data_IF_578181163816
#
_entry.id   IF_578181163816
#
_cell.length_a   1.000
_cell.length_b   1.000
_cell.length_c   1.000
_cell.angle_alpha   90.00
_cell.angle_beta   90.00
_cell.angle_gamma   90.00
#
_symmetry.space_group_name_H-M   'P 1'
#
loop_
_entity.id
_entity.type
_entity.pdbx_description
1 polymer ?
#
# COMPACT_ATOMS: atom_id res chain seq x y z
N UNK A 1 -22.15 -16.08 -11.33
CA UNK A 1 -20.80 -16.03 -11.12
C UNK A 1 -19.93 -15.02 -10.50
N UNK A 2 -19.15 -15.24 -9.54
CA UNK A 2 -18.59 -14.06 -8.74
C UNK A 2 -17.65 -13.80 -9.44
N UNK A 3 -17.65 -12.80 -9.44
CA UNK A 3 -16.96 -11.80 -9.60
C UNK A 3 -16.04 -11.52 -8.83
N UNK A 4 -14.83 -11.61 -8.66
CA UNK A 4 -13.89 -11.58 -7.62
C UNK A 4 -13.33 -10.38 -7.97
N UNK A 5 -13.70 -9.81 -6.98
CA UNK A 5 -12.63 -8.57 -6.96
C UNK A 5 -11.14 -8.50 -6.82
N UNK A 6 -10.39 -8.38 -7.01
CA UNK A 6 -9.23 -8.69 -6.98
C UNK A 6 -8.62 -7.28 -6.55
N UNK A 7 -7.87 -7.49 -5.30
CA UNK A 7 -7.19 -6.18 -4.61
C UNK A 7 -5.81 -6.27 -4.77
N UNK A 8 -5.32 -5.68 -5.30
CA UNK A 8 -3.84 -5.43 -5.31
C UNK A 8 -3.58 -4.77 -4.15
N UNK A 9 -2.01 -4.60 -3.64
CA UNK A 9 -1.41 -4.12 -3.00
C UNK A 9 0.04 -3.73 -3.35
N UNK A 10 0.82 -2.95 -3.89
CA UNK A 10 2.11 -2.39 -4.65
C UNK A 10 2.39 -1.78 -3.32
N UNK A 11 4.07 -1.61 -3.45
CA UNK A 11 4.91 -0.83 -2.17
C UNK A 11 5.81 -0.19 -2.60
N UNK A 12 6.62 0.60 -2.41
CA UNK A 12 7.68 1.43 -2.71
C UNK A 12 8.64 0.48 -1.80
N UNK A 13 9.81 1.03 -2.21
CA UNK A 13 11.07 1.09 -1.52
C UNK A 13 10.90 1.87 -0.59
N UNK A 14 11.98 1.28 0.58
CA UNK A 14 12.18 2.60 2.00
C UNK A 14 12.31 3.63 1.66
N UNK A 15 11.89 4.17 2.35
CA UNK A 15 12.00 5.75 1.79
C UNK A 15 12.06 6.64 3.14
N UNK A 16 13.07 7.57 2.95
CA UNK A 16 12.74 8.95 4.55
C UNK A 16 11.73 9.63 3.93
N UNK A 17 11.00 10.49 5.47
CA UNK A 17 9.98 11.72 5.27
C UNK A 17 10.23 12.63 6.86
N UNK A 18 10.77 12.95 6.86
CA UNK A 18 11.35 14.09 8.51
C UNK A 18 11.88 12.92 8.97
N UNK A 19 13.28 12.28 8.67
CA UNK A 19 14.10 11.44 9.08
C UNK A 19 13.29 9.89 10.04
N UNK A 20 12.30 10.08 8.90
CA UNK A 20 12.08 8.75 9.42
C UNK A 20 11.76 7.41 8.31
N UNK A 21 11.77 6.48 8.16
CA UNK A 21 11.83 5.57 7.20
C UNK A 21 10.24 5.52 7.05
N UNK A 22 9.70 5.75 5.55
CA UNK A 22 8.45 4.97 5.27
C UNK A 22 8.20 4.11 3.98
N UNK A 23 6.91 3.55 4.09
CA UNK A 23 6.66 2.89 2.53
C UNK A 23 5.75 3.55 2.28
N UNK A 24 5.88 3.50 0.85
CA UNK A 24 4.19 4.01 0.34
C UNK A 24 3.67 2.56 -0.36
N UNK A 25 2.51 2.98 0.29
CA UNK A 25 1.20 2.08 -0.26
C UNK A 25 0.05 1.96 -1.24
N UNK A 26 -0.38 1.12 -1.91
CA UNK A 26 -1.23 1.63 -2.78
C UNK A 26 -2.00 0.06 -2.81
N UNK A 27 -3.31 0.51 -2.82
CA UNK A 27 -4.04 -0.71 -3.02
C UNK A 27 -4.95 -0.42 -4.59
N UNK A 28 -4.92 -1.19 -5.28
CA UNK A 28 -5.86 -0.79 -6.00
C UNK A 28 -6.74 -2.33 -6.26
N UNK A 29 -8.17 -1.55 -6.99
CA UNK A 29 -9.16 -2.95 -7.51
C UNK A 29 -9.54 -1.92 -9.02
N UNK A 30 -10.29 -3.20 -9.32
CA UNK A 30 -11.33 -2.74 -10.61
C UNK A 30 -12.54 -2.80 -10.73
N UNK A 31 -13.75 -2.51 -10.30
CA UNK A 31 -15.00 -2.63 -10.61
C UNK A 31 -15.84 -1.97 -11.30
N UNK A 32 -16.39 -3.08 -11.67
CA UNK A 32 -17.23 -2.71 -13.07
C UNK A 32 -16.63 -1.32 -13.91
N UNK A 33 -15.65 -1.74 -14.70
CA UNK A 33 -14.63 -1.12 -15.06
C UNK A 33 -13.39 0.19 -14.99
N UNK A 34 -14.07 0.52 -13.58
CA UNK A 34 -13.74 1.92 -12.90
C UNK A 34 -12.51 0.94 -11.76
N UNK A 35 -11.57 2.20 -12.07
CA UNK A 35 -10.23 1.92 -11.12
C UNK A 35 -10.65 2.56 -10.22
N UNK A 36 -10.28 1.91 -9.11
CA UNK A 36 -10.38 2.16 -7.24
C UNK A 36 -8.91 1.98 -6.80
N UNK A 37 -8.81 3.08 -6.07
CA UNK A 37 -7.18 3.21 -5.48
C UNK A 37 -7.37 3.72 -4.46
N UNK A 38 -6.01 3.84 -3.15
CA UNK A 38 -6.39 4.27 -2.41
C UNK A 38 -4.41 4.29 -2.01
N UNK A 39 -4.04 5.24 -1.75
CA UNK A 39 -2.49 5.52 -1.76
C UNK A 39 -2.08 6.21 -0.03
N UNK A 40 -1.57 5.22 0.78
CA UNK A 40 -0.54 5.61 1.99
C UNK A 40 0.61 5.57 2.17
N UNK A 41 1.21 5.15 3.39
CA UNK A 41 2.44 5.60 3.83
C UNK A 41 2.32 4.47 5.52
N UNK A 42 3.62 3.90 5.44
CA UNK A 42 3.35 2.92 6.60
C UNK A 42 4.60 3.49 7.79
N UNK A 43 4.52 3.46 8.70
CA UNK A 43 4.39 2.81 9.99
C UNK A 43 2.75 3.87 10.04
N UNK A 44 2.96 4.72 9.36
CA UNK A 44 1.59 5.67 9.81
C UNK A 44 0.27 5.28 9.97
N UNK A 45 -0.02 4.11 8.85
CA UNK A 45 -0.87 3.67 8.08
C UNK A 45 -1.93 4.80 7.91
N UNK A 46 -1.51 5.77 7.62
CA UNK A 46 -2.59 7.03 7.04
C UNK A 46 -2.73 6.66 5.43
N UNK A 47 -4.13 7.46 4.68
CA UNK A 47 -4.06 7.20 3.33
C UNK A 47 -4.02 8.45 3.07
N UNK A 48 -3.44 9.06 2.08
CA UNK A 48 -3.29 10.33 1.65
C UNK A 48 -4.29 10.54 0.09
N UNK A 49 -4.60 9.45 -0.45
CA UNK A 49 -5.42 9.91 -1.75
C UNK A 49 -6.59 8.51 -1.59
N UNK A 50 -7.38 8.54 -1.78
CA UNK A 50 -8.46 7.54 -1.95
C UNK A 50 -9.47 8.03 -2.36
N UNK A 51 -10.15 7.08 -4.02
CA UNK A 51 -10.75 6.95 -4.77
C UNK A 51 -11.78 5.57 -5.28
N UNK A 52 -13.08 5.78 -4.63
CA UNK A 52 -13.71 4.30 -4.96
C UNK A 52 -14.04 3.54 -3.56
N UNK A 53 -12.93 3.83 -2.90
CA UNK A 53 -13.84 3.16 -1.25
C UNK A 53 -14.09 3.80 -0.27
N UNK A 54 -15.15 2.87 0.61
CA UNK A 54 -15.73 3.73 1.62
C UNK A 54 -14.88 3.81 2.53
N UNK A 55 -15.79 4.55 3.33
CA UNK A 55 -15.19 4.63 5.11
C UNK A 55 -14.52 3.31 5.42
N UNK A 56 -15.87 2.51 5.99
CA UNK A 56 -15.28 1.08 6.03
C UNK A 56 -14.67 0.36 5.72
N UNK A 57 -14.24 1.14 4.10
CA UNK A 57 -13.08 -0.38 3.62
C UNK A 57 -11.87 0.09 3.69
N UNK A 58 -11.64 1.73 3.96
CA UNK A 58 -10.84 2.32 4.09
C UNK A 58 -9.91 2.04 5.34
N UNK A 59 -11.24 1.80 6.44
CA UNK A 59 -10.56 1.39 8.31
C UNK A 59 -10.37 0.28 7.80
N UNK A 60 -10.65 -0.80 6.96
CA UNK A 60 -10.20 -2.58 6.99
C UNK A 60 -8.97 -2.07 6.05
N UNK A 61 -9.01 -1.49 5.13
CA UNK A 61 -7.42 -1.38 4.61
C UNK A 61 -6.44 -0.90 5.80
N UNK A 62 -6.46 -0.06 6.74
CA UNK A 62 -5.70 0.77 7.80
C UNK A 62 -5.49 -0.53 8.57
N UNK A 63 -6.46 -1.54 8.73
CA UNK A 63 -6.33 -1.93 9.94
C UNK A 63 -5.04 -3.38 9.58
N UNK A 64 -5.69 -3.62 8.15
CA UNK A 64 -4.25 -4.79 7.17
C UNK A 64 -2.98 -4.19 7.24
N UNK A 65 -2.82 -2.50 7.31
CA UNK A 65 -1.70 -1.77 7.16
C UNK A 65 -1.18 -1.99 8.29
N UNK A 66 -2.19 -1.88 9.40
CA UNK A 66 -1.47 -2.52 10.81
C UNK A 66 -0.90 -3.50 11.52
N UNK A 67 -2.01 -4.30 10.90
CA UNK A 67 -1.21 -5.82 10.84
C UNK A 67 -0.18 -6.09 10.53
N UNK A 68 0.17 -5.76 9.53
CA UNK A 68 1.87 -5.69 8.27
C UNK A 68 2.87 -5.29 8.23
N UNK A 69 2.58 -4.13 9.01
CA UNK A 69 3.68 -3.08 8.90
C UNK A 69 4.75 -3.89 8.81
N UNK A 70 5.55 -4.68 9.47
CA UNK A 70 6.61 -5.51 9.49
C UNK A 70 7.30 -6.31 8.23
N UNK A 71 6.16 -6.86 7.94
CA UNK A 71 5.89 -7.76 6.73
C UNK A 71 6.00 -6.47 5.77
N UNK A 72 5.40 -5.57 5.65
CA UNK A 72 5.80 -4.35 4.40
C UNK A 72 6.82 -4.08 3.97
N UNK A 73 7.68 -3.13 5.58
CA UNK A 73 9.13 -3.12 5.68
C UNK A 73 9.90 -3.72 5.04
N UNK A 74 9.71 -5.16 5.48
CA UNK A 74 10.72 -6.19 5.32
C UNK A 74 10.65 -6.28 3.38
N UNK A 75 9.63 -6.25 2.85
CA UNK A 75 9.35 -6.85 1.22
C UNK A 75 10.04 -4.99 0.51
N UNK A 76 9.77 -4.18 1.34
CA UNK A 76 10.53 -2.50 0.84
C UNK A 76 11.89 -2.96 0.49
N UNK A 77 11.66 -3.67 1.51
CA UNK A 77 13.85 -3.27 1.59
C UNK A 77 14.66 -4.72 0.91
N UNK A 78 13.72 -5.42 0.38
CA UNK A 78 14.27 -6.06 -1.00
C UNK A 78 14.35 -5.37 -1.66
N UNK A 79 13.46 -4.21 -2.14
CA UNK A 79 13.36 -3.92 -3.54
C UNK A 79 14.93 -2.72 -3.34
N UNK A 80 14.76 -2.09 -2.16
CA UNK A 80 16.34 -1.40 -1.99
C UNK A 80 17.01 -1.83 -2.28
N UNK A 81 16.93 -3.86 -1.93
CA UNK A 81 18.18 -4.14 -2.04
C UNK A 81 18.56 -4.42 -3.69
N UNK A 82 17.26 -4.90 -4.14
CA UNK A 82 17.53 -5.08 -5.54
C UNK A 82 18.19 -3.42 -6.45
N UNK A 83 17.58 -2.74 -6.23
CA UNK A 83 18.13 -1.80 -6.84
C UNK A 83 19.82 -1.08 -6.62
N UNK A 84 19.58 -1.47 -5.30
CA UNK A 84 21.11 -1.45 -5.15
C UNK A 84 21.98 -2.38 -5.78
N UNK A 85 21.97 -3.58 -6.37
CA UNK A 85 22.10 -4.27 -7.29
C UNK A 85 22.39 -3.86 -8.65
N UNK A 86 20.99 -3.32 -8.88
CA UNK A 86 21.66 -3.21 -10.70
C UNK A 86 22.26 -1.69 -10.77
N UNK A 87 22.65 -1.31 -9.74
CA UNK A 87 23.43 0.16 -10.06
C UNK A 87 24.93 -0.65 -11.01
#
# INVERSE_FOLDING_TARGET
MDQQETLNLTISSVMRKDNEKVVHVRFERDQEGKKHFAEGIVPECSFEKIYGFTEEEVAQLKFYLKEHVQDIFKEAQKINDKEFWLK
#
